data_IF_669535863526
#
_entry.id   IF_669535863526
#
_cell.length_a   1.000
_cell.length_b   1.000
_cell.length_c   1.000
_cell.angle_alpha   90.00
_cell.angle_beta   90.00
_cell.angle_gamma   90.00
#
_symmetry.space_group_name_H-M   'P 1'
#
loop_
_entity.id
_entity.type
_entity.pdbx_description
1 polymer ?
#
# COMPACT_ATOMS: atom_id res chain seq x y z
N UNK A 1 31.95 9.17 -8.60
CA UNK A 1 31.60 8.28 -7.61
C UNK A 1 30.09 8.32 -8.33
N UNK A 2 29.47 7.22 -9.28
CA UNK A 2 28.39 6.84 -9.88
C UNK A 2 27.25 6.57 -8.98
N UNK A 3 26.58 6.87 -9.02
CA UNK A 3 25.33 6.54 -8.68
C UNK A 3 24.06 5.44 -9.62
N UNK A 4 24.67 4.07 -9.06
CA UNK A 4 23.68 3.41 -9.42
C UNK A 4 22.32 3.60 -8.84
N UNK A 5 21.87 3.54 -10.04
CA UNK A 5 20.57 4.13 -9.63
C UNK A 5 19.49 2.18 -8.99
N UNK A 6 19.38 2.31 -8.59
CA UNK A 6 18.58 1.03 -7.29
C UNK A 6 17.27 1.48 -8.24
N UNK A 7 17.29 1.45 -9.27
CA UNK A 7 15.38 1.67 -9.92
C UNK A 7 15.26 0.08 -9.89
N UNK A 8 13.94 -0.11 -9.57
CA UNK A 8 13.02 -1.26 -9.75
C UNK A 8 12.33 -1.08 -10.76
N UNK A 9 11.86 -1.69 -11.41
CA UNK A 9 11.17 -1.88 -13.18
C UNK A 9 10.18 -2.61 -12.80
N UNK A 10 9.72 -3.74 -11.91
CA UNK A 10 8.50 -4.85 -12.34
C UNK A 10 7.98 -4.98 -10.68
N UNK A 11 6.57 -5.58 -10.94
CA UNK A 11 6.12 -5.78 -9.44
C UNK A 11 6.66 -6.60 -9.08
N UNK A 12 7.24 -7.90 -9.61
CA UNK A 12 8.15 -8.86 -8.93
C UNK A 12 9.13 -8.60 -8.09
N UNK A 13 10.43 -7.56 -8.32
CA UNK A 13 11.23 -6.69 -8.13
C UNK A 13 11.11 -5.39 -7.10
N UNK A 14 9.42 -5.57 -6.77
CA UNK A 14 9.00 -4.18 -5.93
C UNK A 14 8.81 -4.94 -4.60
N UNK A 15 8.35 -6.21 -4.82
CA UNK A 15 7.66 -7.35 -3.43
C UNK A 15 8.97 -7.69 -2.84
N UNK A 16 10.21 -8.00 -3.75
CA UNK A 16 11.35 -8.85 -3.07
C UNK A 16 11.89 -7.83 -2.28
N UNK A 17 11.89 -6.41 -2.78
CA UNK A 17 12.78 -5.48 -2.20
C UNK A 17 12.11 -5.04 -1.09
N UNK A 18 10.81 -4.79 -1.59
CA UNK A 18 9.71 -4.49 -0.12
C UNK A 18 9.85 -5.35 1.14
N UNK A 19 10.13 -6.70 1.18
CA UNK A 19 10.83 -7.73 2.42
C UNK A 19 11.72 -7.05 3.19
N UNK A 20 11.03 -6.80 4.57
CA UNK A 20 12.13 -6.18 5.47
C UNK A 20 11.83 -4.46 5.38
N UNK A 21 11.13 -3.92 4.62
CA UNK A 21 10.90 -2.67 4.80
C UNK A 21 9.68 -2.19 6.25
N UNK A 22 9.91 -1.19 6.77
CA UNK A 22 8.96 -0.84 7.95
C UNK A 22 8.33 0.17 6.92
N UNK A 23 6.79 0.06 7.21
CA UNK A 23 5.75 0.71 7.49
C UNK A 23 5.24 1.61 8.36
N UNK A 24 6.13 3.04 7.50
CA UNK A 24 6.19 4.73 8.61
C UNK A 24 4.65 5.42 8.32
N UNK A 25 4.54 4.86 7.53
CA UNK A 25 3.09 5.71 7.33
C UNK A 25 2.19 5.45 6.78
N UNK A 26 0.77 5.69 6.93
CA UNK A 26 -0.55 5.31 6.31
C UNK A 26 -0.99 6.18 6.30
N UNK A 27 -2.04 6.57 4.75
CA UNK A 27 -2.91 7.91 4.51
C UNK A 27 -3.89 7.18 4.47
N UNK A 28 -5.20 7.38 5.15
CA UNK A 28 -6.56 6.83 4.79
C UNK A 28 -7.40 7.87 5.23
N UNK A 29 -8.55 8.33 4.67
CA UNK A 29 -9.43 9.19 5.45
C UNK A 29 -10.99 9.40 5.20
N UNK A 30 -11.88 9.93 5.64
CA UNK A 30 -12.90 10.65 5.25
C UNK A 30 -13.36 10.83 4.26
N UNK A 31 -14.05 10.11 3.42
CA UNK A 31 -14.48 10.77 1.76
C UNK A 31 -13.71 9.42 1.07
N UNK A 32 -12.61 9.17 1.57
CA UNK A 32 -11.72 8.04 0.56
C UNK A 32 -11.81 6.61 0.04
N UNK A 33 -13.39 5.83 1.10
CA UNK A 33 -13.78 4.69 1.16
C UNK A 33 -12.88 3.80 0.97
N UNK A 34 -12.96 3.15 0.47
CA UNK A 34 -11.30 1.95 0.32
C UNK A 34 -10.01 1.99 -0.15
N UNK A 35 -9.73 3.50 -0.54
CA UNK A 35 -8.36 4.47 -1.25
C UNK A 35 -7.83 4.53 0.20
N UNK A 36 -6.55 3.83 0.11
CA UNK A 36 -5.51 4.09 1.39
C UNK A 36 -4.03 4.09 0.72
N UNK A 37 -2.99 4.99 0.86
CA UNK A 37 -1.74 4.76 0.28
C UNK A 37 -0.80 4.29 1.75
N UNK A 38 -0.17 3.39 1.42
CA UNK A 38 1.07 2.53 2.61
C UNK A 38 2.49 2.81 2.13
N UNK A 39 3.37 3.66 2.99
CA UNK A 39 4.25 4.02 2.82
C UNK A 39 5.82 3.22 3.71
N UNK A 40 6.40 2.82 3.04
CA UNK A 40 7.33 2.36 3.15
C UNK A 40 9.09 2.19 3.03
N UNK A 41 9.65 2.13 3.77
CA UNK A 41 11.08 1.95 3.89
C UNK A 41 11.78 3.45 4.16
N UNK A 42 12.93 4.08 2.99
CA UNK A 42 13.29 5.16 3.34
C UNK A 42 12.34 6.27 3.49
N UNK A 43 12.39 7.51 3.99
CA UNK A 43 11.82 8.58 3.23
C UNK A 43 12.63 9.56 2.56
N UNK A 44 11.74 9.79 1.23
CA UNK A 44 11.70 10.63 0.49
C UNK A 44 11.32 11.52 0.27
N UNK A 45 12.51 13.08 -0.06
CA UNK A 45 11.82 14.62 0.38
C UNK A 45 11.06 14.58 -0.60
N UNK A 46 9.65 14.96 -0.81
CA UNK A 46 8.73 15.56 -1.61
C UNK A 46 9.74 16.99 -2.28
N UNK A 47 9.44 17.16 -3.52
CA UNK A 47 9.62 18.19 -4.18
C UNK A 47 8.69 19.26 -3.93
N UNK A 48 7.69 19.25 -3.86
CA UNK A 48 6.22 19.82 -3.50
C UNK A 48 5.18 19.31 -2.24
N UNK A 49 5.78 20.09 -1.04
CA UNK A 49 5.07 19.14 0.26
C UNK A 49 3.39 19.31 0.07
N UNK A 50 2.93 18.62 0.14
CA UNK A 50 1.59 18.24 0.82
C UNK A 50 0.64 19.27 1.43
N UNK A 51 -0.39 20.38 0.91
CA UNK A 51 -0.77 21.44 1.67
C UNK A 51 -1.77 21.16 2.55
N UNK A 52 -2.30 20.03 2.62
CA UNK A 52 -3.52 19.18 3.74
C UNK A 52 -2.93 19.40 4.79
N UNK A 53 -3.70 20.46 5.80
CA UNK A 53 -3.39 20.30 7.11
C UNK A 53 -3.32 19.13 8.01
N UNK A 54 -4.71 18.06 7.74
CA UNK A 54 -5.05 17.38 8.42
C UNK A 54 -4.39 16.26 8.26
N UNK A 55 -2.94 16.19 7.37
CA UNK A 55 -1.93 15.49 7.36
C UNK A 55 -0.57 15.25 8.52
N UNK A 56 0.00 14.77 8.77
CA UNK A 56 0.90 15.01 9.69
C UNK A 56 2.50 15.85 8.89
N UNK A 57 3.32 16.57 9.80
CA UNK A 57 4.24 16.85 9.24
C UNK A 57 5.15 16.47 8.65
N UNK A 58 5.03 14.47 8.49
CA UNK A 58 5.97 14.29 7.79
C UNK A 58 5.21 13.60 6.52
N UNK A 59 4.20 13.07 6.99
CA UNK A 59 3.10 12.90 5.83
C UNK A 59 3.17 13.91 4.55
N UNK A 60 2.86 15.11 4.81
CA UNK A 60 3.35 16.26 4.09
C UNK A 60 4.46 16.71 3.33
N UNK A 61 5.58 16.29 4.23
CA UNK A 61 7.09 16.65 3.69
C UNK A 61 7.89 15.86 2.81
N UNK A 62 7.55 14.02 3.12
CA UNK A 62 8.21 13.14 2.62
C UNK A 62 6.99 12.17 1.92
N UNK A 63 8.14 11.12 1.05
CA UNK A 63 7.06 10.45 0.42
C UNK A 63 7.50 9.21 0.68
N UNK A 64 7.18 7.90 0.34
CA UNK A 64 7.58 6.72 0.62
C UNK A 64 8.92 5.90 -0.06
N UNK A 65 10.07 5.51 -0.13
CA UNK A 65 10.85 4.56 -0.82
C UNK A 65 9.72 3.66 -1.49
N UNK A 66 8.88 2.73 -1.37
CA UNK A 66 8.06 2.49 -1.44
C UNK A 66 7.10 2.68 -1.08
N UNK A 67 5.44 2.29 -2.39
CA UNK A 67 4.43 3.03 -1.71
C UNK A 67 3.29 2.26 -3.01
N UNK A 68 2.93 1.49 -1.76
CA UNK A 68 1.24 0.93 -2.31
C UNK A 68 0.07 1.82 -2.28
N UNK A 69 -0.47 2.25 -3.75
CA UNK A 69 -1.85 2.89 -3.45
C UNK A 69 -3.16 1.93 -3.83
N UNK A 70 -3.68 2.25 -2.95
CA UNK A 70 -5.13 0.58 -3.32
C UNK A 70 -6.46 1.89 -3.55
N UNK A 71 -7.42 1.77 -4.72
CA UNK A 71 -7.82 2.89 -5.04
C UNK A 71 -8.94 2.44 -5.45
N UNK A 72 -9.26 0.71 -5.47
CA UNK A 72 -11.05 0.21 -5.83
C UNK A 72 -11.11 -0.83 -5.50
N UNK A 73 -10.22 -1.63 -4.80
CA UNK A 73 -10.19 -3.21 -3.92
C UNK A 73 -10.63 -2.88 -2.51
N UNK A 74 -11.44 -3.74 -2.15
CA UNK A 74 -11.92 -4.21 -0.70
C UNK A 74 -10.57 -4.60 -0.25
N UNK A 75 -10.35 -4.39 1.50
CA UNK A 75 -8.93 -5.10 2.03
C UNK A 75 -9.46 -4.79 3.53
N UNK A 76 -9.08 -6.14 4.36
CA UNK A 76 -9.08 -6.76 5.54
C UNK A 76 -7.55 -6.75 5.99
N UNK A 77 -7.59 -5.82 7.19
CA UNK A 77 -6.29 -6.19 8.18
C UNK A 77 -6.70 -7.17 9.10
N UNK A 78 -5.94 -8.03 9.49
CA UNK A 78 -5.95 -9.24 10.63
C UNK A 78 -4.63 -9.39 11.20
N UNK A 79 -5.11 -10.33 12.37
CA UNK A 79 -3.61 -10.33 13.42
C UNK A 79 -4.10 -11.42 14.16
N UNK A 80 -3.34 -12.54 13.90
CA UNK A 80 -3.62 -13.38 14.32
C UNK A 80 -4.98 -14.84 13.71
N UNK A 81 -5.00 -14.44 12.26
CA UNK A 81 -6.13 -14.57 11.92
C UNK A 81 -7.59 -14.02 11.79
N UNK A 82 -7.88 -12.93 12.98
CA UNK A 82 -9.45 -12.37 12.96
C UNK A 82 -8.79 -11.29 12.62
N UNK A 83 -9.88 -10.39 12.32
CA UNK A 83 -10.26 -9.56 11.61
C UNK A 83 -10.17 -8.36 12.07
N UNK A 84 -9.17 -7.44 12.69
CA UNK A 84 -9.04 -6.03 13.42
C UNK A 84 -10.03 -4.88 12.73
N UNK A 85 -9.38 -4.99 11.55
CA UNK A 85 -10.69 -3.57 10.14
C UNK A 85 -10.89 -4.10 8.56
N UNK A 86 -11.91 -3.80 8.49
CA UNK A 86 -11.96 -3.87 6.92
C UNK A 86 -12.28 -2.56 5.95
N UNK A 87 -11.73 -2.22 4.86
CA UNK A 87 -12.41 -1.01 3.73
C UNK A 87 -13.68 -0.68 4.30
N UNK A 88 -14.47 -1.17 4.91
CA UNK A 88 -16.24 -0.91 5.14
C UNK A 88 -16.40 -0.51 6.65
N UNK A 89 -15.66 -0.46 7.44
CA UNK A 89 -15.59 -0.11 8.75
C UNK A 89 -15.18 1.72 9.10
N UNK A 90 -15.82 2.09 10.02
CA UNK A 90 -15.82 3.73 9.83
C UNK A 90 -14.69 4.15 10.18
N UNK A 91 -14.59 5.30 9.40
CA UNK A 91 -13.11 5.94 8.69
C UNK A 91 -13.02 7.41 9.08
N UNK A 92 -13.96 7.80 10.18
CA UNK A 92 -14.00 8.97 11.08
C UNK A 92 -12.91 8.93 11.65
N UNK A 93 -12.01 10.25 12.38
CA UNK A 93 -11.12 10.01 13.43
C UNK A 93 -11.45 9.04 14.57
N UNK A 94 -10.72 8.54 14.73
CA UNK A 94 -10.76 6.96 15.62
C UNK A 94 -11.65 5.86 15.54
N UNK A 95 -12.12 5.74 14.19
CA UNK A 95 -12.83 5.03 14.10
C UNK A 95 -12.00 3.72 13.97
N UNK A 96 -12.74 2.46 13.97
CA UNK A 96 -12.21 1.16 13.41
C UNK A 96 -11.40 1.16 12.46
N UNK A 97 -11.60 1.72 11.27
CA UNK A 97 -10.69 1.57 10.05
C UNK A 97 -9.48 1.94 10.57
N UNK A 98 -9.07 3.39 10.44
CA UNK A 98 -7.73 4.11 10.88
C UNK A 98 -6.95 3.34 12.17
N UNK A 99 -8.02 3.30 13.48
CA UNK A 99 -7.32 2.09 14.18
C UNK A 99 -6.76 1.02 14.19
N UNK A 100 -7.08 0.10 13.24
CA UNK A 100 -6.41 -0.82 12.45
C UNK A 100 -5.65 -0.73 11.78
N UNK A 101 -5.68 0.65 10.57
CA UNK A 101 -4.28 0.61 9.90
C UNK A 101 -3.24 0.88 10.29
N UNK A 102 -3.99 2.06 11.51
CA UNK A 102 -2.20 2.39 12.36
C UNK A 102 -1.70 1.34 12.88
N UNK A 103 -1.84 0.24 13.72
CA UNK A 103 -1.53 -0.74 14.32
C UNK A 103 -0.20 -1.11 13.23
N UNK A 104 -0.15 -1.23 12.26
CA UNK A 104 0.62 -1.26 11.38
C UNK A 104 1.82 -0.48 10.25
N UNK A 105 1.59 0.40 11.31
CA UNK A 105 2.68 1.66 11.24
C UNK A 105 4.03 1.33 12.47
N UNK A 106 5.07 1.24 12.17
CA UNK A 106 5.92 0.97 12.80
C UNK A 106 6.45 -0.92 12.73
N UNK A 107 5.57 -1.20 11.93
CA UNK A 107 5.58 -2.91 11.55
C UNK A 107 6.56 -3.26 10.41
N UNK A 108 7.46 -4.53 10.14
CA UNK A 108 8.34 -4.63 9.04
C UNK A 108 7.34 -5.48 7.70
N UNK A 109 7.39 -5.62 7.08
CA UNK A 109 7.25 -6.27 5.93
C UNK A 109 8.05 -7.78 6.25
N UNK A 110 7.26 -9.23 6.26
CA UNK A 110 7.88 -10.14 6.50
C UNK A 110 8.35 -10.92 4.89
N UNK A 111 6.73 -10.74 4.48
CA UNK A 111 6.22 -11.33 3.28
C UNK A 111 5.00 -10.50 2.49
N UNK A 112 5.38 -10.80 1.03
CA UNK A 112 4.44 -9.99 -0.04
C UNK A 112 4.28 -11.35 -0.92
N UNK A 113 3.02 -11.49 -1.15
CA UNK A 113 2.34 -12.44 -2.35
C UNK A 113 1.55 -11.78 -2.98
N UNK A 114 1.27 -11.92 -4.33
CA UNK A 114 0.17 -11.60 -5.29
C UNK A 114 -0.63 -12.64 -4.79
N UNK A 115 -2.25 -12.75 -5.49
CA UNK A 115 -2.94 -14.11 -4.44
C UNK A 115 -3.67 -14.23 -5.77
N UNK A 116 -4.01 -13.50 -6.28
CA UNK A 116 -4.82 -13.58 -8.13
C UNK A 116 -4.49 -12.74 -9.06
N UNK A 117 -4.99 -13.76 -10.17
CA UNK A 117 -4.38 -12.71 -11.54
C UNK A 117 -5.10 -11.18 -11.71
N UNK A 118 -6.18 -10.81 -10.69
CA UNK A 118 -6.82 -9.97 -10.87
C UNK A 118 -6.62 -8.82 -9.79
N UNK A 119 -5.35 -8.49 -9.30
CA UNK A 119 -4.26 -8.09 -8.32
C UNK A 119 -4.63 -7.99 -7.13
N UNK A 120 -4.91 -9.50 -6.39
CA UNK A 120 -5.40 -9.68 -5.24
C UNK A 120 -3.31 -9.74 -4.42
N UNK A 121 -3.68 -9.30 -3.35
CA UNK A 121 -2.04 -9.23 -2.58
C UNK A 121 -1.90 -9.32 -1.09
N UNK A 122 -1.30 -10.18 -0.55
CA UNK A 122 -1.60 -10.53 0.99
C UNK A 122 -0.01 -9.46 0.85
N UNK A 123 -0.03 -9.18 2.24
CA UNK A 123 1.17 -8.42 2.92
C UNK A 123 1.30 -9.14 4.43
N UNK A 124 2.15 -9.89 4.93
CA UNK A 124 2.63 -9.83 6.26
C UNK A 124 3.86 -9.02 6.87
N UNK A 125 2.83 -8.83 8.35
CA UNK A 125 3.88 -7.70 8.74
C UNK A 125 4.72 -8.39 10.07
N UNK A 126 5.66 -8.09 10.43
CA UNK A 126 5.96 -8.77 11.67
C UNK A 126 5.08 -8.51 12.70
N UNK A 127 5.18 -10.35 13.61
CA UNK A 127 4.39 -9.97 14.70
C UNK A 127 2.80 -10.15 14.14
N UNK A 128 2.87 -11.16 13.17
CA UNK A 128 1.40 -12.05 12.36
C UNK A 128 0.75 -10.81 12.35
N UNK A 129 0.97 -9.53 11.49
CA UNK A 129 -0.42 -8.66 11.16
C UNK A 129 -0.50 -9.14 9.88
N UNK A 130 -1.53 -8.75 8.76
CA UNK A 130 -1.40 -9.25 7.55
C UNK A 130 -2.70 -7.96 7.15
N UNK A 131 -2.34 -7.41 6.10
CA UNK A 131 -2.91 -7.33 5.01
C UNK A 131 -3.37 -7.79 3.79
N UNK A 132 -4.47 -8.09 3.32
CA UNK A 132 -4.96 -8.68 2.63
C UNK A 132 -6.22 -8.15 1.79
N UNK A 133 -5.53 -7.79 0.10
CA UNK A 133 -6.42 -7.03 -0.55
C UNK A 133 -6.77 -7.96 -1.59
N UNK A 134 -8.46 -7.47 -1.62
CA UNK A 134 -9.03 -8.57 -2.49
C UNK A 134 -8.81 -8.35 -4.29
N UNK A 135 -8.65 -8.88 -5.01
CA UNK A 135 -8.47 -8.65 -6.49
C UNK A 135 -9.87 -8.36 -6.68
N UNK A 136 -10.02 -7.38 -8.08
CA UNK A 136 -11.30 -7.53 -8.82
C UNK A 136 -11.69 -7.90 -9.70
N UNK A 137 -12.23 -8.80 -9.77
CA UNK A 137 -12.86 -9.40 -10.99
C UNK A 137 -13.49 -8.45 -11.75
N UNK A 138 -13.55 -7.88 -12.51
CA UNK A 138 -14.29 -6.90 -13.90
C UNK A 138 -13.37 -6.83 -14.85
N UNK A 139 -14.48 -6.69 -16.00
CA UNK A 139 -14.05 -6.56 -17.36
C UNK A 139 -13.60 -5.16 -17.66
N UNK A 140 -13.18 -3.86 -16.53
CA UNK A 140 -12.66 -3.26 -16.05
C UNK A 140 -11.30 -3.11 -16.58
N UNK A 141 -10.75 -1.98 -17.46
CA UNK A 141 -9.44 -1.69 -17.06
C UNK A 141 -8.84 -1.31 -15.55
N UNK A 142 -9.38 -1.76 -14.05
CA UNK A 142 -9.36 -0.84 -13.25
C UNK A 142 -8.02 -2.19 -12.27
N UNK A 143 -6.73 -1.46 -11.48
CA UNK A 143 -6.04 -2.36 -10.85
C UNK A 143 -6.65 -2.08 -9.43
N UNK A 144 -6.71 -3.28 -8.85
CA UNK A 144 -6.61 -2.62 -7.59
C UNK A 144 -5.86 -2.40 -6.50
N UNK A 145 -4.48 -1.78 -6.76
CA UNK A 145 -3.70 -1.01 -6.49
C UNK A 145 -2.66 -0.50 -7.39
N UNK A 146 -1.84 0.74 -7.29
CA UNK A 146 -0.70 1.39 -7.97
C UNK A 146 0.79 0.89 -6.97
N UNK A 147 1.90 0.91 -7.81
CA UNK A 147 3.08 0.41 -7.32
C UNK A 147 3.47 2.21 -7.39
N UNK A 148 4.66 2.49 -6.07
CA UNK A 148 5.54 3.77 -6.72
C UNK A 148 6.88 3.08 -5.69
N UNK A 149 7.44 3.16 -6.52
CA UNK A 149 9.65 2.84 -6.65
C UNK A 149 10.08 4.37 -6.23
N UNK A 150 10.21 5.02 -5.15
CA UNK A 150 11.06 6.53 -5.48
C UNK A 150 10.49 7.77 -6.00
N UNK A 151 8.86 7.53 -5.92
CA UNK A 151 7.97 8.62 -7.25
C UNK A 151 7.85 7.84 -8.33
N UNK A 152 8.27 6.77 -9.09
CA UNK A 152 8.46 6.10 -10.13
C UNK A 152 7.13 5.19 -10.01
N UNK A 153 5.72 5.53 -10.72
CA UNK A 153 5.03 4.16 -11.26
C UNK A 153 5.75 2.87 -11.34
N UNK A 154 5.73 1.82 -10.84
CA UNK A 154 5.91 0.64 -11.31
C UNK A 154 4.49 -0.14 -12.23
N UNK A 155 4.79 -0.46 -13.11
CA UNK A 155 3.97 -1.25 -13.97
C UNK A 155 3.86 -2.87 -13.41
N UNK A 156 2.48 -2.83 -13.01
CA UNK A 156 1.85 -3.65 -12.32
C UNK A 156 1.53 -5.06 -13.51
N UNK A 157 1.74 -6.36 -13.21
CA UNK A 157 1.77 -7.43 -14.16
C UNK A 157 0.33 -8.02 -13.79
N UNK A 158 -0.70 -7.30 -13.92
CA UNK A 158 -2.32 -7.35 -14.06
C UNK A 158 -2.64 -7.64 -15.13
N UNK A 159 -2.28 -9.43 -16.01
CA UNK A 159 -3.15 -9.41 -17.15
C UNK A 159 -4.26 -9.23 -17.68
N UNK A 160 -4.44 -8.24 -18.97
CA UNK A 160 -5.29 -7.34 -19.51
C UNK A 160 -5.36 -8.86 -20.39
N UNK A 161 -6.77 -8.93 -19.90
CA UNK A 161 -7.28 -10.01 -21.35
C UNK A 161 -7.18 -9.00 -22.68
N UNK A 162 -6.20 -9.78 -23.29
CA UNK A 162 -6.44 -9.85 -24.97
C UNK A 162 -7.65 -10.83 -25.25
N UNK A 163 -8.51 -10.02 -25.08
CA UNK A 163 -9.70 -10.79 -25.95
C UNK A 163 -9.77 -10.15 -27.50
N UNK A 164 -9.37 -11.01 -28.02
CA UNK A 164 -9.68 -11.18 -29.49
C UNK A 164 -10.96 -11.24 -29.76
#
# INVERSE_FOLDING_TARGET
MGDIKYTVNSADEFYERLVGKCCWSIIAGPGTGSMVSFYFGGKIRRERPLKNSTLSLEQRQFDGEFVIFVKHSEWNVLHENEIICTSNDNNEKNGKMLYGLNILVGKSIVFARITNEYGGLNLEFSENWFLNLIGIENNTDLDSYSLFHSGKLIPNIVKKNENH
#
